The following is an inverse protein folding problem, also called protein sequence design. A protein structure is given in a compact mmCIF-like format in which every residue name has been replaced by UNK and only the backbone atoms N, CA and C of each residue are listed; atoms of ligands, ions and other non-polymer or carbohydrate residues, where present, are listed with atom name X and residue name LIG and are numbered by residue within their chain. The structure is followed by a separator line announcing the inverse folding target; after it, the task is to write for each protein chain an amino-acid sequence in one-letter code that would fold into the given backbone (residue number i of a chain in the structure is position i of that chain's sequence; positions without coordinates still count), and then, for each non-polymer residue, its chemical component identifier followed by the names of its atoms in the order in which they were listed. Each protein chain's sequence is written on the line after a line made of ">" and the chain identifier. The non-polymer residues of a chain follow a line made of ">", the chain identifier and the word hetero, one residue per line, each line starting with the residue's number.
data_IF_725391296340
#
_entry.id   IF_725391296340
#
_cell.length_a   1.000
_cell.length_b   1.000
_cell.length_c   1.000
_cell.angle_alpha   90.00
_cell.angle_beta   90.00
_cell.angle_gamma   90.00
#
_symmetry.space_group_name_H-M   'P 1'
#
loop_
_entity.id
_entity.type
_entity.pdbx_description
1 polymer ?
#
# COMPACT_ATOMS: atom_id res chain seq x y z
N UNK A 1 -32.35 -8.47 -3.78
CA UNK A 1 -31.53 -7.55 -3.94
C UNK A 1 -31.17 -6.75 -5.35
N UNK A 2 -30.82 -5.61 -4.57
CA UNK A 2 -29.81 -5.05 -5.49
C UNK A 2 -29.55 -3.36 -5.09
N UNK A 3 -28.60 -3.34 -4.22
CA UNK A 3 -28.30 -2.03 -3.51
C UNK A 3 -27.63 -1.44 -3.87
N UNK A 4 -27.31 0.01 -3.99
CA UNK A 4 -27.68 1.32 -4.94
C UNK A 4 -26.12 2.02 -4.68
N UNK A 5 -25.29 1.84 -5.48
CA UNK A 5 -24.46 3.06 -5.65
C UNK A 5 -23.71 3.92 -6.77
N UNK A 6 -23.93 5.17 -7.08
CA UNK A 6 -23.07 6.24 -7.28
C UNK A 6 -24.11 7.16 -7.29
N UNK A 7 -23.76 8.14 -6.12
CA UNK A 7 -23.28 9.55 -5.95
C UNK A 7 -22.83 10.26 -6.86
N UNK A 8 -23.77 10.81 -8.35
CA UNK A 8 -23.04 11.94 -8.55
C UNK A 8 -23.47 13.03 -8.36
N UNK A 9 -22.38 13.52 -7.24
CA UNK A 9 -22.46 15.16 -6.61
C UNK A 9 -21.64 15.60 -7.48
N UNK A 10 -22.14 16.48 -8.27
CA UNK A 10 -21.13 17.18 -9.04
C UNK A 10 -20.57 18.73 -7.95
N UNK A 11 -19.45 18.80 -7.95
CA UNK A 11 -17.99 19.46 -6.88
C UNK A 11 -18.93 20.75 -6.51
N UNK A 12 -19.24 20.65 -5.14
CA UNK A 12 -19.69 21.99 -4.30
C UNK A 12 -18.35 23.13 -4.77
N UNK A 13 -18.82 24.21 -5.04
CA UNK A 13 -17.92 25.40 -5.15
C UNK A 13 -17.43 25.79 -3.51
N UNK A 14 -16.04 25.32 -3.41
CA UNK A 14 -15.37 25.95 -2.47
C UNK A 14 -14.31 26.74 -3.13
N UNK A 15 -14.65 28.52 -3.05
CA UNK A 15 -13.84 29.36 -2.77
C UNK A 15 -12.58 29.56 -3.47
N UNK A 16 -12.54 29.58 -5.32
CA UNK A 16 -11.79 29.76 -5.80
C UNK A 16 -11.32 31.60 -5.47
N UNK A 17 -10.41 31.65 -4.13
CA UNK A 17 -10.45 33.03 -3.46
C UNK A 17 -9.07 33.85 -4.59
N UNK A 18 -8.23 32.68 -4.95
CA UNK A 18 -6.85 33.35 -5.47
C UNK A 18 -6.55 32.71 -6.68
N UNK A 19 -6.72 33.70 -7.90
CA UNK A 19 -6.39 32.99 -8.94
C UNK A 19 -5.25 31.70 -9.13
N UNK A 20 -5.88 30.51 -9.78
CA UNK A 20 -5.13 29.24 -9.91
C UNK A 20 -4.35 29.43 -11.19
N UNK A 21 -4.51 29.65 -11.99
CA UNK A 21 -4.07 29.97 -13.11
C UNK A 21 -2.52 30.25 -13.37
N UNK A 22 -2.41 31.62 -13.49
CA UNK A 22 -1.75 32.60 -13.84
C UNK A 22 -0.60 32.36 -12.67
N UNK A 23 -0.39 31.97 -11.67
CA UNK A 23 0.00 32.39 -10.69
C UNK A 23 1.02 30.99 -10.36
N UNK A 24 -0.04 29.67 -10.73
CA UNK A 24 0.83 28.72 -10.81
C UNK A 24 2.05 28.40 -11.89
N UNK A 25 1.01 29.05 -13.28
CA UNK A 25 2.51 29.18 -14.59
C UNK A 25 3.51 29.79 -13.96
N UNK A 26 3.01 31.21 -13.20
CA UNK A 26 4.45 31.84 -12.42
C UNK A 26 5.08 30.93 -11.56
N UNK A 27 4.51 30.49 -10.97
CA UNK A 27 5.67 29.67 -9.12
C UNK A 27 6.16 28.68 -10.35
N UNK A 28 5.54 27.94 -11.46
CA UNK A 28 6.52 26.73 -11.90
C UNK A 28 7.58 27.40 -12.96
N UNK A 29 7.47 28.45 -13.60
CA UNK A 29 8.03 29.33 -14.54
C UNK A 29 9.56 29.68 -13.61
N UNK A 30 8.91 30.29 -12.34
CA UNK A 30 10.17 31.11 -11.50
C UNK A 30 10.85 29.90 -10.48
N UNK A 31 10.18 28.87 -10.67
CA UNK A 31 10.40 27.46 -10.15
C UNK A 31 11.95 26.82 -10.84
N UNK A 32 11.35 26.95 -12.19
CA UNK A 32 12.22 26.32 -13.68
C UNK A 32 13.46 27.39 -13.58
N UNK A 33 13.36 28.74 -13.54
CA UNK A 33 14.16 29.60 -14.00
C UNK A 33 15.28 29.66 -12.47
N UNK A 34 14.76 29.63 -10.84
CA UNK A 34 15.86 29.15 -9.97
C UNK A 34 16.59 28.13 -9.85
N UNK A 35 15.80 27.47 -10.61
CA UNK A 35 16.82 25.42 -10.47
C UNK A 35 17.52 25.35 -11.11
N UNK A 36 18.16 26.70 -12.38
CA UNK A 36 18.47 26.66 -13.07
C UNK A 36 20.64 26.67 -12.95
N UNK A 37 21.45 26.76 -12.76
CA UNK A 37 22.82 26.91 -12.71
C UNK A 37 23.18 28.43 -13.16
N UNK A 38 22.63 28.37 -14.47
CA UNK A 38 23.30 29.28 -15.29
C UNK A 38 22.36 30.66 -14.70
N UNK A 39 21.35 30.66 -13.83
CA UNK A 39 20.67 31.86 -13.38
C UNK A 39 21.61 32.35 -11.82
N UNK A 40 22.07 31.85 -11.15
CA UNK A 40 23.12 32.33 -10.20
C UNK A 40 24.22 32.40 -10.70
N UNK A 41 24.86 32.07 -11.46
CA UNK A 41 26.10 32.69 -12.41
C UNK A 41 25.79 34.07 -12.98
N UNK A 42 24.63 34.20 -13.77
CA UNK A 42 24.61 35.16 -14.69
C UNK A 42 23.82 36.25 -13.30
N UNK A 43 23.46 36.24 -11.98
CA UNK A 43 22.93 36.83 -11.47
C UNK A 43 24.36 37.55 -10.44
N UNK A 44 25.49 36.65 -9.94
CA UNK A 44 26.25 36.90 -9.56
C UNK A 44 27.53 38.15 -10.22
N UNK A 45 27.72 37.48 -11.66
CA UNK A 45 28.23 38.59 -12.80
C UNK A 45 27.88 39.90 -12.98
N UNK A 46 26.14 39.87 -12.67
CA UNK A 46 25.84 41.04 -12.96
C UNK A 46 25.99 42.28 -11.50
N UNK A 47 26.08 41.89 -10.24
CA UNK A 47 26.60 41.96 -9.36
C UNK A 47 27.80 42.92 -9.31
N UNK A 48 28.57 41.57 -10.00
CA UNK A 48 30.17 41.88 -9.94
C UNK A 48 30.46 43.00 -10.75
N UNK A 49 29.71 42.92 -12.15
CA UNK A 49 30.00 44.36 -12.90
C UNK A 49 29.98 45.30 -12.85
N UNK A 50 28.26 45.61 -11.63
CA UNK A 50 27.94 47.13 -11.14
C UNK A 50 29.09 47.27 -9.89
N UNK A 51 29.13 46.47 -9.05
CA UNK A 51 30.31 46.97 -8.15
C UNK A 51 31.56 47.86 -9.49
N UNK A 52 31.80 46.47 -10.17
CA UNK A 52 33.64 47.21 -10.52
C UNK A 52 33.14 48.61 -11.12
N UNK A 53 32.23 48.66 -12.31
CA UNK A 53 31.75 50.18 -12.56
C UNK A 53 31.83 50.90 -12.01
N UNK A 54 30.93 50.74 -10.10
CA UNK A 54 31.14 51.99 -9.65
C UNK A 54 32.77 52.03 -8.87
N UNK A 55 33.38 50.87 -8.56
CA UNK A 55 34.85 51.18 -8.03
C UNK A 55 35.69 51.84 -8.58
N UNK A 56 35.43 51.68 -10.19
CA UNK A 56 35.98 52.67 -10.92
C UNK A 56 35.96 53.53 -11.10
N UNK A 57 35.04 54.13 -10.67
CA UNK A 57 34.90 55.86 -9.97
C UNK A 57 34.37 56.82 -11.86
N UNK A 58 34.00 55.47 -12.60
CA UNK A 58 33.40 56.27 -14.21
C UNK A 58 32.22 56.90 -13.82
N UNK A 59 31.27 56.45 -12.74
CA UNK A 59 29.96 57.12 -12.82
C UNK A 59 29.74 56.85 -11.20
N UNK A 60 29.88 57.74 -10.53
CA UNK A 60 29.55 58.00 -8.91
C UNK A 60 27.82 57.97 -8.85
N UNK A 61 27.50 56.99 -9.53
CA UNK A 61 26.14 56.63 -9.05
C UNK A 61 25.76 55.87 -7.81
N UNK A 62 26.44 55.57 -7.33
CA UNK A 62 26.92 54.61 -5.53
C UNK A 62 27.64 54.08 -4.80
N UNK A 63 28.07 55.49 -4.00
CA UNK A 63 28.95 55.79 -3.09
C UNK A 63 29.04 54.53 -1.86
N UNK A 64 30.69 54.29 -1.44
CA UNK A 64 30.13 53.45 0.22
C UNK A 64 29.64 53.79 0.98
N UNK A 65 28.44 53.26 1.72
CA UNK A 65 28.00 51.86 1.37
C UNK A 65 26.97 51.30 0.64
N UNK A 66 26.82 51.19 -1.01
CA UNK A 66 26.21 51.04 -2.12
C UNK A 66 24.85 50.55 -1.58
N UNK A 67 24.18 52.20 -1.21
CA UNK A 67 22.55 52.36 -0.88
C UNK A 67 21.74 51.71 -1.70
N UNK A 68 22.30 52.01 -2.70
CA UNK A 68 20.70 51.49 -4.16
C UNK A 68 20.78 49.87 -4.55
N UNK A 69 21.87 49.57 -4.43
CA UNK A 69 22.18 48.35 -4.16
C UNK A 69 21.27 47.07 -2.97
N UNK A 70 21.75 47.77 -1.92
CA UNK A 70 21.09 47.48 -0.42
C UNK A 70 19.65 47.64 -0.62
N UNK A 71 19.12 48.89 -1.23
CA UNK A 71 17.46 48.87 -1.13
C UNK A 71 16.77 47.88 -2.55
N UNK A 72 17.33 47.82 -3.70
CA UNK A 72 17.14 46.67 -4.68
C UNK A 72 16.90 45.60 -4.14
N UNK A 73 17.86 44.77 -3.28
CA UNK A 73 18.03 43.32 -2.56
C UNK A 73 17.01 43.74 -1.56
N UNK A 74 16.88 44.43 -0.58
CA UNK A 74 15.79 44.97 0.36
C UNK A 74 13.99 44.28 -0.60
N UNK A 75 14.27 44.94 -1.43
CA UNK A 75 13.08 45.11 -2.03
C UNK A 75 12.72 43.63 -2.92
N UNK A 76 13.84 43.59 -3.44
CA UNK A 76 13.82 41.68 -4.52
C UNK A 76 13.11 40.94 -2.75
N UNK A 77 13.93 41.22 -2.24
CA UNK A 77 13.50 39.87 -0.77
C UNK A 77 11.85 40.34 -0.40
N UNK A 78 11.26 41.47 -0.26
CA UNK A 78 10.18 41.82 0.33
C UNK A 78 9.22 41.62 -0.79
N UNK A 79 9.28 41.09 -1.99
CA UNK A 79 8.51 41.01 -2.82
C UNK A 79 8.50 39.67 -3.11
N UNK A 80 9.76 39.06 -2.73
CA UNK A 80 9.84 37.57 -3.32
C UNK A 80 8.69 36.80 -1.57
N UNK A 81 8.87 37.54 -0.66
CA UNK A 81 7.99 37.07 0.74
C UNK A 81 6.86 35.98 0.56
N UNK A 82 5.75 37.54 0.26
CA UNK A 82 4.08 37.45 0.21
C UNK A 82 4.66 36.19 -1.48
N UNK A 83 5.16 36.07 -2.16
CA UNK A 83 4.96 35.23 -3.37
C UNK A 83 5.44 33.75 -3.16
N UNK A 84 6.65 33.75 -2.22
CA UNK A 84 6.77 32.43 -1.47
C UNK A 84 5.66 32.06 -0.42
N UNK A 85 5.09 32.68 0.59
CA UNK A 85 4.47 32.37 1.20
C UNK A 85 2.46 31.59 0.69
N UNK A 86 2.49 32.43 -0.41
CA UNK A 86 1.58 31.91 -0.89
C UNK A 86 1.54 30.72 -1.68
N UNK A 87 2.84 30.28 -2.47
CA UNK A 87 3.09 29.42 -2.99
C UNK A 87 3.67 27.94 -1.91
N UNK A 88 3.80 28.38 -0.83
CA UNK A 88 3.97 27.19 0.70
C UNK A 88 2.48 27.46 1.06
N UNK A 89 1.73 28.20 0.51
CA UNK A 89 0.07 28.11 1.36
C UNK A 89 -0.47 26.76 0.36
N UNK A 90 -0.08 27.28 -0.65
CA UNK A 90 -1.02 26.43 -1.90
C UNK A 90 -0.15 24.47 -1.96
N UNK A 91 1.09 24.76 -1.78
CA UNK A 91 1.63 23.65 -1.70
C UNK A 91 1.35 22.72 -0.44
N UNK A 92 1.25 23.13 0.59
CA UNK A 92 0.87 22.53 2.14
C UNK A 92 -0.68 22.63 1.56
N UNK A 93 -1.60 22.74 0.84
CA UNK A 93 -3.02 22.26 0.64
C UNK A 93 -2.88 21.22 -0.60
N UNK A 94 -2.32 20.93 -1.43
CA UNK A 94 -1.98 19.80 -2.13
C UNK A 94 -1.26 18.69 -1.41
N UNK A 95 -0.24 19.49 -0.66
CA UNK A 95 0.38 18.23 0.20
C UNK A 95 -0.57 16.92 1.40
N UNK A 96 -1.42 18.40 1.63
CA UNK A 96 -2.48 18.01 2.44
C UNK A 96 -3.51 16.55 1.74
N UNK A 97 -3.87 17.35 0.43
CA UNK A 97 -4.87 16.67 0.07
C UNK A 97 -4.21 15.27 -0.57
N UNK A 98 -2.91 15.26 -0.89
CA UNK A 98 -2.05 13.85 -1.36
C UNK A 98 -1.89 12.63 0.12
N UNK A 99 -1.95 13.68 0.88
CA UNK A 99 -1.79 12.81 2.74
C UNK A 99 -3.19 12.40 2.87
N UNK A 100 -4.07 12.65 2.42
CA UNK A 100 -5.53 12.64 3.14
C UNK A 100 -5.78 11.63 2.46
N UNK A 101 -5.40 11.14 1.21
CA UNK A 101 -6.35 10.41 -0.07
C UNK A 101 -5.22 9.09 0.01
N UNK A 102 -4.05 9.62 0.73
CA UNK A 102 -3.22 8.26 0.84
C UNK A 102 -3.63 7.41 1.74
N UNK A 103 -3.61 8.56 3.26
CA UNK A 103 -4.33 8.05 4.18
C UNK A 103 -5.43 6.79 4.09
N UNK A 104 -6.48 7.35 3.45
CA UNK A 104 -7.83 6.79 2.80
C UNK A 104 -7.73 5.49 2.21
N UNK A 105 -6.36 5.50 0.98
CA UNK A 105 -6.35 4.59 0.44
C UNK A 105 -6.02 3.42 1.41
N UNK A 106 -4.44 3.34 2.32
CA UNK A 106 -4.11 2.62 3.40
C UNK A 106 -5.06 2.05 4.03
N UNK A 107 -6.03 3.04 4.60
CA UNK A 107 -7.81 2.17 5.74
C UNK A 107 -8.28 1.48 4.62
N UNK A 108 -8.54 1.47 3.39
CA UNK A 108 -9.14 0.57 2.55
C UNK A 108 -8.54 -0.26 1.94
N UNK A 109 -7.25 -0.38 1.75
CA UNK A 109 -6.17 -1.59 1.51
C UNK A 109 -6.35 -2.54 2.80
N UNK A 110 -6.26 -2.21 4.51
CA UNK A 110 -6.17 -2.79 5.09
C UNK A 110 -7.44 -3.30 5.37
N UNK A 111 -8.78 -2.76 5.35
CA UNK A 111 -9.96 -3.85 5.62
C UNK A 111 -9.92 -4.92 4.72
N UNK A 112 -9.49 -4.57 3.19
CA UNK A 112 -9.68 -5.51 2.22
C UNK A 112 -8.73 -6.83 2.68
N UNK A 113 -7.84 -6.44 3.10
CA UNK A 113 -6.61 -7.50 3.84
C UNK A 113 -7.04 -7.91 5.11
N UNK A 114 -7.72 -7.29 5.87
CA UNK A 114 -8.05 -7.98 6.97
C UNK A 114 -9.30 -9.02 6.68
N UNK A 115 -10.37 -8.96 5.74
CA UNK A 115 -11.37 -9.45 5.17
C UNK A 115 -10.50 -10.70 4.41
N UNK A 116 -9.66 -10.37 3.42
CA UNK A 116 -9.06 -12.17 2.95
C UNK A 116 -8.55 -13.26 3.77
N UNK A 117 -7.43 -12.39 5.00
CA UNK A 117 -7.36 -12.96 6.59
C UNK A 117 -8.52 -13.73 6.77
N UNK A 118 -9.35 -13.28 7.13
CA UNK A 118 -10.47 -13.97 7.77
C UNK A 118 -11.20 -15.28 6.89
N UNK A 119 -10.98 -14.56 5.38
CA UNK A 119 -11.42 -15.98 4.59
C UNK A 119 -10.40 -16.73 4.53
N UNK A 120 -9.51 -15.97 3.98
CA UNK A 120 -8.12 -17.43 4.41
C UNK A 120 -8.06 -18.11 5.67
N UNK A 121 -8.56 -17.65 6.94
CA UNK A 121 -9.04 -18.57 8.06
C UNK A 121 -10.13 -19.51 7.94
N UNK A 122 -11.06 -18.96 7.68
CA UNK A 122 -12.01 -19.73 7.63
C UNK A 122 -12.05 -21.26 6.78
N UNK A 123 -11.37 -21.08 5.63
CA UNK A 123 -10.96 -22.06 4.29
C UNK A 123 -9.71 -23.22 5.13
N UNK A 124 -9.00 -22.29 6.02
CA UNK A 124 -8.03 -23.26 6.71
C UNK A 124 -8.80 -24.20 7.43
N UNK A 125 -9.97 -23.99 7.92
CA UNK A 125 -10.32 -24.46 9.16
C UNK A 125 -11.06 -25.60 8.81
N UNK A 126 -11.53 -25.30 7.25
CA UNK A 126 -12.68 -26.52 6.65
C UNK A 126 -11.56 -27.28 5.76
N UNK A 127 -9.87 -26.90 5.37
CA UNK A 127 -9.50 -27.70 5.21
C UNK A 127 -9.22 -29.14 6.42
N UNK A 128 -8.50 -28.16 7.64
CA UNK A 128 -8.48 -29.10 8.88
C UNK A 128 -9.43 -30.04 8.86
N UNK A 129 -10.81 -29.80 8.93
CA UNK A 129 -11.78 -30.60 9.38
C UNK A 129 -11.94 -31.80 7.91
N UNK A 130 -11.51 -31.83 6.62
CA UNK A 130 -11.10 -32.21 5.79
C UNK A 130 -10.28 -33.40 6.04
N UNK A 131 -8.97 -33.15 6.61
CA UNK A 131 -8.18 -33.94 6.59
C UNK A 131 -8.25 -34.71 7.80
N UNK A 132 -9.11 -34.33 9.03
CA UNK A 132 -9.49 -35.26 9.93
C UNK A 132 -10.49 -36.10 9.51
N UNK A 133 -11.26 -35.84 8.44
CA UNK A 133 -12.56 -36.87 8.39
C UNK A 133 -11.96 -37.80 7.56
N UNK A 134 -10.92 -37.31 6.38
CA UNK A 134 -10.07 -38.73 5.78
C UNK A 134 -9.40 -39.14 6.68
N UNK A 135 -8.40 -39.00 7.70
CA UNK A 135 -8.20 -39.72 8.47
C UNK A 135 -8.88 -40.99 9.50
N UNK A 136 -10.34 -40.15 9.79
CA UNK A 136 -10.95 -41.32 10.31
C UNK A 136 -12.05 -42.16 9.73
N UNK A 137 -11.76 -42.14 8.31
CA UNK A 137 -12.44 -43.03 7.32
C UNK A 137 -11.23 -44.06 7.22
N UNK A 138 -9.87 -43.54 6.94
CA UNK A 138 -8.95 -44.40 7.04
C UNK A 138 -8.73 -45.10 7.85
N UNK A 139 -8.92 -44.80 9.44
CA UNK A 139 -8.85 -46.35 10.63
C UNK A 139 -9.96 -46.33 10.40
N UNK A 140 -11.12 -46.25 9.65
CA UNK A 140 -12.51 -47.14 9.98
C UNK A 140 -11.93 -48.23 8.39
N UNK A 141 -11.90 -48.09 7.58
CA UNK A 141 -11.52 -48.81 6.52
C UNK A 141 -10.51 -49.94 7.36
N UNK A 142 -9.30 -49.38 7.60
CA UNK A 142 -8.33 -50.62 8.75
C UNK A 142 -9.12 -51.29 9.19
N UNK A 143 -9.72 -51.14 10.61
CA UNK A 143 -10.49 -51.64 11.26
C UNK A 143 -11.75 -52.97 10.61
N UNK A 144 -12.62 -52.37 9.30
CA UNK A 144 -13.00 -53.25 8.66
C UNK A 144 -12.43 -54.48 8.09
N UNK A 145 -10.86 -53.88 7.71
CA UNK A 145 -10.09 -54.79 7.16
C UNK A 145 -10.06 -55.96 8.20
N UNK A 146 -9.43 -55.67 9.33
CA UNK A 146 -8.98 -56.36 10.34
C UNK A 146 -9.83 -57.41 10.15
N UNK A 147 -11.48 -56.79 10.93
CA UNK A 147 -12.56 -58.00 11.23
C UNK A 147 -12.99 -58.32 10.40
N UNK A 148 -12.90 -58.18 8.95
CA UNK A 148 -13.34 -59.26 7.86
C UNK A 148 -12.02 -60.60 7.83
N UNK A 149 -10.59 -59.90 7.91
CA UNK A 149 -9.72 -60.72 8.13
C UNK A 149 -10.06 -61.94 9.42
N UNK A 150 -10.33 -61.18 10.46
CA UNK A 150 -10.35 -62.38 11.38
C UNK A 150 -11.28 -63.04 11.21
N UNK A 151 -13.13 -62.74 10.99
CA UNK A 151 -13.83 -63.43 10.61
C UNK A 151 -14.07 -64.43 9.88
N UNK A 152 -13.17 -64.27 8.26
CA UNK A 152 -12.58 -65.30 7.53
C UNK A 152 -11.26 -66.22 8.04
N UNK A 153 -10.81 -66.27 8.72
CA UNK A 153 -10.04 -66.79 9.98
C UNK A 153 -10.75 -68.01 10.85
N UNK A 154 -11.65 -67.41 11.45
CA UNK A 154 -12.60 -68.14 12.05
C UNK A 154 -13.40 -69.07 11.55
N UNK A 155 -13.90 -68.55 10.50
CA UNK A 155 -14.81 -69.14 9.16
C UNK A 155 -13.85 -70.27 8.68
N UNK A 156 -12.79 -70.41 8.19
CA UNK A 156 -12.01 -71.05 7.47
C UNK A 156 -11.49 -72.29 8.65
N UNK A 157 -11.86 -72.07 10.05
CA UNK A 157 -11.40 -72.90 11.11
C UNK A 157 -12.50 -73.76 11.85
N UNK A 158 -13.82 -72.62 11.13
CA UNK A 158 -14.69 -73.98 12.03
C UNK A 158 -15.25 -74.90 10.41
N UNK A 159 -15.03 -74.63 9.12
CA UNK A 159 -15.12 -75.24 8.30
C UNK A 159 -13.99 -76.02 8.22
N UNK A 160 -12.61 -76.33 8.71
CA UNK A 160 -11.40 -77.21 8.62
C UNK A 160 -12.14 -78.10 9.83
N UNK A 161 -12.51 -77.86 10.98
CA UNK A 161 -13.50 -78.50 11.73
C UNK A 161 -14.30 -79.17 11.53
N UNK A 162 -15.36 -78.86 10.79
CA UNK A 162 -16.58 -79.73 10.12
C UNK A 162 -16.30 -80.28 9.04
N UNK A 163 -15.16 -80.51 8.57
CA UNK A 163 -14.41 -81.68 7.46
C UNK A 163 -13.71 -82.28 8.09
N UNK A 164 -13.00 -82.49 8.98
CA UNK A 164 -12.38 -83.58 10.30
C UNK A 164 -13.44 -85.10 10.07
N UNK A 165 -12.84 -85.71 9.48
CA UNK A 165 -14.39 -87.33 9.80
C UNK A 165 -14.26 -87.97 10.94
N UNK A 166 -15.33 -88.64 11.25
CA UNK A 166 -15.81 -89.29 12.18
C UNK A 166 -14.98 -90.58 12.71
N UNK A 167 -14.36 -90.43 13.50
CA UNK A 167 -13.61 -91.63 14.14
C UNK A 167 -14.62 -92.51 14.70
N UNK A 168 -14.55 -93.68 14.14
CA UNK A 168 -15.46 -95.21 14.48
C UNK A 168 -15.22 -95.52 15.86
N UNK A 169 -15.65 -95.32 16.61
CA UNK A 169 -16.16 -96.80 17.57
C UNK A 169 -16.84 -96.85 17.38
N UNK A 170 -16.85 -98.40 17.85
CA UNK A 170 -18.25 -99.39 17.79
C UNK A 170 -18.65 -99.99 19.02
N UNK A 171 -19.96 -99.50 19.11
CA UNK A 171 -20.50 -100.07 20.78
C UNK A 171 -21.01 -101.51 20.98
N UNK A 172 -20.79 -102.20 21.81
CA UNK A 172 -21.41 -103.27 22.39
C UNK A 172 -22.30 -104.58 21.45
N UNK A 173 -21.85 -105.47 21.39
CA UNK A 173 -22.33 -106.97 21.77
C UNK A 173 -21.54 -107.89 22.44
N UNK A 174 -21.66 -108.37 23.76
CA UNK A 174 -21.95 -109.96 24.77
C UNK A 174 -21.35 -109.74 25.94
#
# INVERSE_FOLDING_TARGET
>A
MNHPYRFHTPHVHLARVFGNDWFALKAESFARFFGTPGFLLGQTAIVAAWIAANATGVVRFDLYPFILLNLAFSLQAAYAAPLILLAQTRQADRDKAHSEADAQHREAIAVANAERQAEVAAQAALLVTLVRQNTELTASTKLLSERISTLTEELHRQVMKTAAPPEKGPGTAH
#
